data_IF_396372400682
#
_entry.id   IF_396372400682
#
_cell.length_a   1.000
_cell.length_b   1.000
_cell.length_c   1.000
_cell.angle_alpha   90.00
_cell.angle_beta   90.00
_cell.angle_gamma   90.00
#
_symmetry.space_group_name_H-M   'P 1'
#
loop_
_entity.id
_entity.type
_entity.pdbx_description
1 polymer ?
#
# COMPACT_ATOMS: atom_id res chain seq x y z
N UNK A 1 -43.22 5.64 30.97
CA UNK A 1 -43.65 4.28 31.53
C UNK A 1 -42.47 4.28 29.73
N UNK A 2 -41.80 3.59 29.56
CA UNK A 2 -40.70 2.81 28.51
C UNK A 2 -39.61 2.40 29.17
N UNK A 3 -39.42 1.39 30.20
CA UNK A 3 -38.47 0.39 30.00
C UNK A 3 -36.90 0.76 29.68
N UNK A 4 -36.18 1.21 30.40
CA UNK A 4 -35.01 0.75 30.67
C UNK A 4 -34.47 -0.48 30.90
N UNK A 5 -34.08 -1.44 29.77
CA UNK A 5 -33.48 -2.59 30.22
C UNK A 5 -31.82 -2.78 29.39
N UNK A 6 -31.17 -2.36 30.26
CA UNK A 6 -30.01 -3.51 30.17
C UNK A 6 -29.80 -3.81 31.88
N UNK A 7 -29.14 -4.74 32.57
CA UNK A 7 -27.95 -5.17 31.63
C UNK A 7 -27.34 -6.34 30.86
N UNK A 8 -26.77 -5.91 30.00
CA UNK A 8 -26.32 -7.10 29.32
C UNK A 8 -25.24 -7.70 30.17
N UNK A 9 -25.21 -8.67 30.79
CA UNK A 9 -24.18 -9.70 32.04
C UNK A 9 -23.08 -9.55 31.70
N UNK A 10 -21.82 -9.33 32.47
CA UNK A 10 -20.04 -9.04 32.16
C UNK A 10 -19.69 -10.09 31.73
N UNK A 11 -20.83 -11.55 32.13
CA UNK A 11 -19.75 -12.59 30.87
C UNK A 11 -20.29 -12.52 29.49
N UNK A 12 -21.11 -11.91 29.48
CA UNK A 12 -21.27 -11.54 27.76
C UNK A 12 -20.15 -10.44 26.97
N UNK A 13 -20.05 -9.61 27.61
CA UNK A 13 -18.56 -8.51 27.73
C UNK A 13 -17.69 -9.51 26.94
N UNK A 14 -17.30 -10.92 27.86
CA UNK A 14 -16.34 -11.32 28.07
C UNK A 14 -15.95 -11.89 26.84
N UNK A 15 -17.21 -12.49 26.51
CA UNK A 15 -17.21 -13.45 24.90
C UNK A 15 -16.75 -13.04 23.91
N UNK A 16 -16.94 -11.19 23.32
CA UNK A 16 -17.01 -10.36 22.40
C UNK A 16 -16.28 -9.26 22.66
N UNK A 17 -14.46 -9.46 22.72
CA UNK A 17 -14.06 -8.46 22.94
C UNK A 17 -14.38 -6.56 22.07
N UNK A 18 -15.01 -6.90 21.15
CA UNK A 18 -15.47 -6.06 20.46
C UNK A 18 -16.90 -5.94 19.99
N UNK A 19 -17.62 -4.33 19.57
CA UNK A 19 -18.79 -4.55 19.23
C UNK A 19 -19.02 -4.69 17.77
N UNK A 20 -19.86 -6.20 17.48
CA UNK A 20 -20.19 -6.03 16.02
C UNK A 20 -19.99 -4.98 15.18
N UNK A 21 -19.32 -4.54 14.13
CA UNK A 21 -19.74 -3.41 13.45
C UNK A 21 -18.63 -2.29 13.32
N UNK A 22 -17.52 -2.55 14.35
CA UNK A 22 -16.52 -1.47 14.40
C UNK A 22 -14.94 -2.06 13.60
N UNK A 23 -14.43 -1.07 13.39
CA UNK A 23 -13.17 -1.05 12.85
C UNK A 23 -13.44 -2.13 11.21
N UNK A 24 -14.41 -2.01 10.63
CA UNK A 24 -14.68 -3.10 10.05
C UNK A 24 -13.80 -2.91 8.29
N UNK A 25 -14.54 -1.28 8.17
CA UNK A 25 -13.56 -0.68 6.91
C UNK A 25 -12.35 -0.80 6.85
N UNK A 26 -11.43 -0.33 7.48
CA UNK A 26 -9.98 -0.31 8.34
C UNK A 26 -9.91 -1.30 8.55
N UNK A 27 -10.33 -2.50 8.49
CA UNK A 27 -9.72 -3.77 9.36
C UNK A 27 -9.89 -3.84 7.58
N UNK A 28 -10.45 -4.12 6.85
CA UNK A 28 -10.47 -4.78 5.75
C UNK A 28 -9.06 -4.05 4.58
N UNK A 29 -9.37 -2.99 4.89
CA UNK A 29 -8.28 -2.20 3.87
C UNK A 29 -7.10 -2.27 4.25
N UNK A 30 -6.46 -2.28 5.36
CA UNK A 30 -5.26 -2.84 5.96
C UNK A 30 -5.41 -4.55 5.57
N UNK A 31 -6.22 -5.28 5.34
CA UNK A 31 -6.09 -6.48 5.14
C UNK A 31 -5.85 -6.79 3.57
N UNK A 32 -6.47 -6.18 2.37
CA UNK A 32 -6.33 -6.03 1.29
C UNK A 32 -4.88 -5.15 0.73
N UNK A 33 -4.20 -4.20 1.55
CA UNK A 33 -3.21 -3.63 1.18
C UNK A 33 -1.96 -4.73 1.86
N UNK A 34 -2.49 -5.10 2.45
CA UNK A 34 -1.03 -6.32 2.82
C UNK A 34 -1.15 -7.31 2.32
N UNK A 35 -1.80 -7.80 1.70
CA UNK A 35 -2.48 -8.75 0.68
C UNK A 35 -1.57 -8.14 -0.69
N UNK A 36 -2.03 -7.03 -1.18
CA UNK A 36 -1.68 -6.41 -1.84
C UNK A 36 0.16 -6.04 -2.12
N UNK A 37 0.31 -5.85 -1.12
CA UNK A 37 2.08 -5.63 -0.40
C UNK A 37 2.42 -7.38 -0.73
N UNK A 38 1.89 -8.31 -0.21
CA UNK A 38 2.25 -9.51 -0.38
C UNK A 38 2.78 -10.22 -1.54
N UNK A 39 1.60 -9.93 -2.55
CA UNK A 39 1.11 -10.45 -3.97
C UNK A 39 2.27 -9.65 -5.02
N UNK A 40 2.69 -8.38 -4.49
CA UNK A 40 3.52 -7.37 -4.87
C UNK A 40 5.44 -8.08 -5.09
N UNK A 41 5.36 -8.39 -3.43
CA UNK A 41 6.58 -8.87 -2.99
C UNK A 41 6.80 -10.11 -3.79
N UNK A 42 5.61 -11.07 -3.95
CA UNK A 42 6.13 -12.73 -4.48
C UNK A 42 6.18 -12.33 -5.85
N UNK A 43 5.83 -11.70 -6.89
CA UNK A 43 6.14 -11.15 -8.23
C UNK A 43 7.32 -10.95 -8.60
N UNK A 44 7.90 -9.32 -7.60
CA UNK A 44 9.11 -9.03 -7.53
C UNK A 44 10.30 -9.99 -7.39
N UNK A 45 10.10 -11.19 -6.42
CA UNK A 45 11.09 -12.20 -5.80
C UNK A 45 10.65 -13.21 -6.93
N UNK A 46 10.11 -13.55 -7.88
CA UNK A 46 9.96 -13.87 -9.31
C UNK A 46 10.61 -13.38 -9.91
N UNK A 47 10.99 -12.07 -10.17
CA UNK A 47 11.27 -11.49 -11.67
C UNK A 47 12.80 -11.67 -11.03
N UNK A 48 12.99 -11.85 -9.35
CA UNK A 48 14.76 -12.05 -9.08
C UNK A 48 15.07 -13.17 -9.43
N UNK A 49 14.30 -13.96 -8.95
CA UNK A 49 14.80 -15.77 -9.26
C UNK A 49 14.99 -15.87 -10.74
N UNK A 50 14.18 -15.45 -11.59
CA UNK A 50 14.65 -15.85 -12.84
C UNK A 50 15.87 -15.09 -12.70
N UNK A 51 16.59 -14.61 -12.68
CA UNK A 51 17.92 -14.47 -13.30
C UNK A 51 18.74 -15.78 -12.99
N UNK A 52 18.86 -16.21 -12.17
CA UNK A 52 19.16 -17.48 -11.78
C UNK A 52 19.34 -18.83 -12.70
N UNK A 53 19.87 -19.38 -13.62
CA UNK A 53 19.25 -20.49 -14.41
C UNK A 53 19.19 -21.44 -14.07
N UNK A 54 19.55 -22.40 -13.29
CA UNK A 54 18.68 -23.14 -12.24
C UNK A 54 17.89 -22.86 -11.88
N UNK A 55 16.67 -21.77 -11.30
CA UNK A 55 15.75 -21.65 -11.01
C UNK A 55 14.61 -21.30 -12.18
N UNK A 56 14.77 -20.57 -13.48
CA UNK A 56 14.08 -20.78 -14.37
C UNK A 56 13.76 -21.93 -14.93
N UNK A 57 14.22 -22.86 -15.16
CA UNK A 57 14.49 -24.48 -15.74
C UNK A 57 12.68 -24.74 -15.50
N UNK A 58 12.30 -25.38 -16.02
CA UNK A 58 10.91 -26.15 -15.92
C UNK A 58 10.83 -27.35 -15.37
N UNK A 59 10.32 -27.80 -14.19
CA UNK A 59 10.60 -28.85 -13.67
C UNK A 59 10.02 -30.37 -14.37
N UNK A 60 9.09 -30.20 -15.17
CA UNK A 60 9.34 -31.27 -16.21
C UNK A 60 9.20 -30.54 -17.80
N UNK A 61 9.98 -31.09 -18.26
CA UNK A 61 10.18 -30.39 -19.54
C UNK A 61 9.24 -31.23 -20.54
N UNK A 62 8.67 -30.64 -21.28
CA UNK A 62 8.04 -31.47 -22.30
C UNK A 62 6.79 -32.10 -22.47
N UNK A 63 6.30 -31.59 -21.53
CA UNK A 63 4.66 -31.95 -20.97
C UNK A 63 3.85 -30.57 -21.46
N UNK A 64 2.22 -30.88 -21.48
CA UNK A 64 1.77 -29.62 -21.97
C UNK A 64 1.54 -28.78 -20.43
N UNK A 65 2.13 -29.54 -19.37
CA UNK A 65 1.90 -28.66 -18.08
C UNK A 65 3.35 -28.07 -17.80
N UNK A 66 4.06 -28.09 -18.67
CA UNK A 66 4.72 -27.39 -18.93
C UNK A 66 5.18 -25.39 -18.85
N UNK A 67 4.13 -25.76 -20.00
CA UNK A 67 3.29 -24.50 -20.45
C UNK A 67 2.13 -23.99 -19.87
N UNK A 68 1.38 -23.67 -18.60
CA UNK A 68 -0.02 -23.29 -18.69
C UNK A 68 -0.08 -22.87 -19.97
N UNK A 69 -1.47 -23.37 -20.36
CA UNK A 69 -2.22 -23.42 -21.31
C UNK A 69 -2.81 -21.87 -22.16
N UNK A 70 -2.42 -20.88 -21.39
CA UNK A 70 -2.15 -18.92 -21.59
C UNK A 70 -1.05 -18.54 -21.48
N UNK A 71 -0.09 -19.10 -22.55
CA UNK A 71 1.06 -18.39 -22.57
C UNK A 71 1.70 -18.26 -21.68
N UNK A 72 1.46 -18.75 -20.79
CA UNK A 72 1.67 -18.71 -19.11
C UNK A 72 3.17 -18.69 -18.33
N UNK A 73 3.80 -18.05 -17.72
CA UNK A 73 4.99 -18.58 -16.93
C UNK A 73 5.34 -19.73 -16.94
N UNK A 74 6.54 -20.23 -17.64
CA UNK A 74 7.08 -21.99 -17.33
C UNK A 74 7.15 -22.33 -15.76
N UNK A 75 6.67 -23.76 -15.61
CA UNK A 75 6.39 -24.06 -14.43
C UNK A 75 7.60 -24.42 -13.66
N UNK A 76 8.68 -23.91 -13.34
CA UNK A 76 9.80 -23.56 -12.60
C UNK A 76 10.33 -24.03 -11.06
N UNK A 77 10.94 -24.13 -10.70
CA UNK A 77 11.21 -23.53 -9.23
C UNK A 77 11.54 -22.51 -8.48
N UNK A 78 11.51 -21.37 -9.57
CA UNK A 78 11.10 -19.87 -9.28
C UNK A 78 9.85 -19.67 -8.85
N UNK A 79 8.75 -20.54 -9.72
CA UNK A 79 7.43 -19.97 -9.56
C UNK A 79 6.52 -20.55 -8.19
N UNK A 80 6.98 -22.13 -7.72
CA UNK A 80 6.95 -22.68 -6.52
C UNK A 80 7.45 -21.55 -5.09
N UNK A 81 8.42 -21.72 -5.77
CA UNK A 81 9.02 -20.66 -4.44
C UNK A 81 8.42 -19.28 -3.84
N UNK A 82 8.18 -18.98 -5.26
CA UNK A 82 7.43 -17.14 -5.08
C UNK A 82 5.80 -17.28 -5.03
N UNK A 83 5.36 -18.90 -5.31
CA UNK A 83 3.99 -19.02 -5.08
C UNK A 83 4.02 -19.73 -3.11
N UNK A 84 4.80 -20.27 -2.91
CA UNK A 84 4.90 -20.31 -1.69
C UNK A 84 5.33 -19.20 -0.34
N UNK A 85 6.58 -18.28 -0.85
CA UNK A 85 6.64 -17.21 -0.20
C UNK A 85 5.18 -16.20 -0.21
N UNK A 86 4.38 -16.16 -1.45
CA UNK A 86 2.97 -15.70 -1.41
C UNK A 86 1.90 -15.69 -0.42
N UNK A 87 1.96 -17.52 -0.38
CA UNK A 87 0.92 -18.17 0.62
C UNK A 87 1.50 -17.93 2.21
N UNK A 88 3.12 -18.16 2.47
CA UNK A 88 3.55 -17.44 3.79
C UNK A 88 3.48 -16.52 3.81
N UNK A 89 3.20 -14.96 3.26
CA UNK A 89 3.21 -14.03 3.41
C UNK A 89 1.70 -14.02 3.22
N UNK A 90 0.30 -14.23 2.87
CA UNK A 90 -0.59 -14.07 3.27
C UNK A 90 -1.09 -14.36 4.59
N UNK A 91 -0.73 -15.78 4.84
CA UNK A 91 -0.97 -16.41 6.26
C UNK A 91 -0.56 -15.65 7.43
N UNK A 92 0.71 -14.80 6.83
CA UNK A 92 1.20 -13.96 8.52
C UNK A 92 0.75 -12.65 8.48
N UNK A 93 0.09 -12.04 7.41
CA UNK A 93 -0.69 -11.01 6.67
C UNK A 93 -1.78 -11.28 7.69
N UNK A 94 -2.77 -12.03 7.44
CA UNK A 94 -3.95 -12.76 8.25
C UNK A 94 -3.67 -12.77 9.98
N UNK A 95 -2.20 -13.15 10.16
CA UNK A 95 -2.26 -13.88 11.66
C UNK A 95 -1.92 -12.38 12.50
N UNK A 96 -1.11 -11.40 11.56
CA UNK A 96 -0.46 -10.12 12.35
C UNK A 96 -1.87 -9.56 12.71
N UNK A 97 -2.85 -9.25 11.44
CA UNK A 97 -3.89 -8.29 11.59
C UNK A 97 -5.06 -8.72 12.60
N UNK A 98 -4.91 -10.07 13.43
CA UNK A 98 -5.71 -10.90 14.09
C UNK A 98 -4.93 -10.54 15.74
N UNK A 99 -3.80 -10.18 15.81
CA UNK A 99 -3.24 -9.04 17.12
C UNK A 99 -4.02 -8.36 17.59
N UNK A 100 -4.80 -8.61 18.83
CA UNK A 100 -5.56 -7.72 19.74
C UNK A 100 -4.92 -6.13 19.89
N UNK A 101 -3.61 -5.63 20.06
CA UNK A 101 -3.34 -4.63 20.12
C UNK A 101 -3.10 -3.77 18.90
N UNK A 102 -3.33 -4.37 17.08
CA UNK A 102 -3.73 -3.84 16.29
C UNK A 102 -5.15 -3.54 15.51
N UNK A 103 -5.43 -4.51 16.11
CA UNK A 103 -7.09 -4.14 16.18
C UNK A 103 -7.79 -3.00 16.95
N UNK A 104 -7.07 -3.06 18.02
CA UNK A 104 -7.59 -1.65 19.13
C UNK A 104 -7.11 -0.53 18.32
N UNK A 105 -6.20 -0.51 18.08
CA UNK A 105 -5.50 0.58 16.92
C UNK A 105 -6.36 0.98 15.70
N UNK A 106 -6.67 0.05 15.18
CA UNK A 106 -7.37 0.10 14.27
C UNK A 106 -9.32 1.00 14.22
N UNK A 107 -9.57 0.49 15.41
CA UNK A 107 -10.84 0.41 15.75
C UNK A 107 -10.65 2.71 16.48
N UNK A 108 -9.84 2.62 17.18
CA UNK A 108 -9.87 3.82 17.53
C UNK A 108 -8.83 4.63 16.48
N UNK A 109 -8.02 4.70 15.66
CA UNK A 109 -7.84 4.91 14.81
C UNK A 109 -9.34 5.29 13.92
N UNK A 110 -9.85 4.62 13.42
CA UNK A 110 -11.28 5.33 12.96
C UNK A 110 -12.36 5.69 13.44
N UNK A 111 -12.61 5.27 14.66
CA UNK A 111 -13.72 6.60 15.57
C UNK A 111 -12.74 8.23 15.95
N UNK A 112 -11.46 7.92 15.29
CA UNK A 112 -10.85 9.29 15.82
C UNK A 112 -10.86 10.21 14.69
N UNK A 113 -10.58 9.33 13.42
CA UNK A 113 -11.29 9.60 11.74
C UNK A 113 -12.47 10.58 11.46
N UNK A 114 -13.63 9.80 12.62
CA UNK A 114 -15.04 10.14 12.26
C UNK A 114 -14.94 11.61 12.72
N UNK A 115 -14.34 11.63 14.05
CA UNK A 115 -14.19 13.34 14.69
C UNK A 115 -13.86 14.32 13.46
N UNK A 116 -13.07 13.96 12.54
CA UNK A 116 -12.18 14.76 11.69
C UNK A 116 -13.64 15.64 10.95
N UNK A 117 -13.46 16.62 10.64
CA UNK A 117 -14.70 17.14 9.72
C UNK A 117 -13.63 17.50 8.38
N UNK A 118 -13.34 16.86 7.22
CA UNK A 118 -13.25 16.92 6.46
C UNK A 118 -13.41 18.14 5.24
N UNK A 119 -12.91 18.96 5.01
CA UNK A 119 -13.29 19.83 3.79
C UNK A 119 -14.29 19.65 3.04
N UNK A 120 -14.84 20.88 2.62
CA UNK A 120 -15.37 19.99 1.15
C UNK A 120 -14.86 20.36 0.13
N UNK A 121 -15.05 19.70 -0.97
CA UNK A 121 -14.61 19.73 -2.27
C UNK A 121 -13.85 21.06 -2.80
N UNK A 122 -14.82 21.87 -2.77
CA UNK A 122 -14.49 23.42 -3.26
C UNK A 122 -13.52 23.72 -2.26
N UNK A 123 -13.65 23.82 -1.19
CA UNK A 123 -12.41 24.22 -0.26
C UNK A 123 -10.85 23.59 -0.02
N UNK A 124 -11.10 22.21 -0.37
CA UNK A 124 -9.84 21.42 -0.97
C UNK A 124 -9.55 22.03 -2.14
N UNK A 125 -10.18 22.26 -3.10
CA UNK A 125 -9.36 22.75 -4.58
C UNK A 125 -9.10 23.86 -4.48
N UNK A 126 -9.65 24.96 -3.47
CA UNK A 126 -9.52 26.23 -3.31
C UNK A 126 -8.11 26.19 -2.48
N UNK A 127 -7.98 25.85 -0.84
CA UNK A 127 -6.33 25.39 -0.46
C UNK A 127 -4.92 24.64 -1.83
N UNK A 128 -5.68 23.71 -2.51
CA UNK A 128 -4.29 23.77 -3.46
C UNK A 128 -4.32 24.18 -4.39
N UNK A 129 -5.77 25.19 -5.50
CA UNK A 129 -5.26 26.72 -6.21
C UNK A 129 -4.46 27.29 -5.31
N UNK A 130 -4.27 27.80 -4.33
CA UNK A 130 -3.14 28.17 -3.71
C UNK A 130 -1.82 28.01 -3.64
N UNK A 131 -1.56 26.64 -3.24
CA UNK A 131 -0.08 26.32 -3.37
C UNK A 131 0.39 26.25 -4.96
N UNK A 132 -0.10 25.49 -5.63
CA UNK A 132 0.06 25.01 -6.86
C UNK A 132 0.46 26.71 -7.41
N UNK A 133 -0.58 27.62 -7.06
CA UNK A 133 0.12 29.25 -7.67
C UNK A 133 1.73 29.58 -7.07
N UNK A 134 1.48 29.48 -5.85
CA UNK A 134 2.95 29.82 -4.89
C UNK A 134 3.91 28.87 -5.38
N UNK A 135 3.99 27.55 -5.50
CA UNK A 135 4.44 26.93 -6.35
C UNK A 135 5.26 26.90 -8.06
N UNK A 136 4.27 27.37 -8.59
CA UNK A 136 4.47 28.05 -9.79
C UNK A 136 5.19 29.87 -9.89
N UNK A 137 5.31 30.50 -8.96
CA UNK A 137 5.64 31.89 -8.76
C UNK A 137 7.63 31.42 -8.44
N UNK A 138 7.40 30.29 -7.51
CA UNK A 138 9.06 29.95 -7.15
C UNK A 138 9.45 29.14 -8.02
N UNK A 139 9.30 28.33 -9.12
CA UNK A 139 9.32 27.36 -10.10
C UNK A 139 10.02 28.82 -11.16
N UNK A 140 9.16 29.79 -11.52
CA UNK A 140 9.36 30.90 -12.39
C UNK A 140 10.80 31.88 -11.73
N UNK A 141 10.67 32.11 -10.87
CA UNK A 141 11.79 32.76 -9.71
C UNK A 141 12.92 32.13 -10.06
N UNK A 142 12.99 30.38 -9.30
CA UNK A 142 14.26 29.74 -9.72
C UNK A 142 14.74 29.75 -11.05
N UNK A 143 13.70 29.08 -12.13
CA UNK A 143 14.09 29.54 -13.77
C UNK A 143 14.81 30.93 -14.14
N UNK A 144 14.54 32.14 -13.52
CA UNK A 144 15.21 33.12 -14.09
C UNK A 144 16.49 33.27 -13.10
N UNK A 145 16.76 32.91 -12.14
CA UNK A 145 17.87 33.10 -11.17
C UNK A 145 18.69 32.15 -11.76
N UNK A 146 18.96 30.38 -12.13
CA UNK A 146 19.40 30.04 -12.95
C UNK A 146 19.67 29.66 -14.44
N UNK A 147 18.83 31.05 -14.82
CA UNK A 147 19.23 31.24 -16.50
C UNK A 147 20.26 32.81 -16.12
N UNK A 148 20.06 33.32 -15.32
CA UNK A 148 20.95 34.50 -14.84
C UNK A 148 22.26 34.28 -14.37
N UNK A 149 22.64 33.04 -13.58
CA UNK A 149 23.72 32.65 -13.26
C UNK A 149 24.22 32.06 -14.25
N UNK A 150 23.48 30.89 -15.21
CA UNK A 150 24.30 30.86 -16.15
C UNK A 150 24.69 31.83 -17.20
N UNK A 151 24.04 32.55 -17.34
CA UNK A 151 24.67 33.52 -18.27
C UNK A 151 26.02 34.95 -17.28
N UNK A 152 25.86 34.67 -16.35
CA UNK A 152 26.92 35.17 -15.63
C UNK A 152 28.25 34.78 -15.87
N UNK A 153 28.07 32.89 -15.58
CA UNK A 153 29.40 32.08 -15.39
C UNK A 153 29.72 31.92 -16.95
N UNK A 154 28.37 32.13 -18.01
CA UNK A 154 29.26 31.82 -19.57
C UNK A 154 30.05 33.01 -19.76
N UNK A 155 29.59 34.80 -19.14
CA UNK A 155 30.24 36.04 -19.53
C UNK A 155 31.78 35.78 -18.75
N UNK A 156 31.91 34.90 -17.59
CA UNK A 156 32.55 35.02 -16.89
C UNK A 156 34.05 34.16 -17.35
N UNK A 157 33.31 33.15 -17.48
CA UNK A 157 34.34 31.77 -18.26
C UNK A 157 35.04 31.81 -19.54
N UNK A 158 33.95 32.27 -20.51
CA UNK A 158 34.33 32.87 -21.87
C UNK A 158 33.76 31.21 -22.58
N UNK A 159 33.41 30.59 -21.74
CA UNK A 159 32.83 29.03 -22.17
C UNK A 159 31.60 28.88 -22.45
N UNK A 160 31.01 28.07 -23.56
CA UNK A 160 29.38 28.29 -23.51
C UNK A 160 29.01 26.99 -22.67
N UNK A 161 28.39 26.90 -21.66
CA UNK A 161 27.56 26.37 -20.68
C UNK A 161 26.21 26.03 -21.07
#
# INVERSE_FOLDING_TARGET
MAEGTQPAGFVAGLKRPYRPGQGGLTRRIAYWTGVLFALWAARDLWVWLQGFAALREAILPGTALARLPLDGPVLGWSLLIAAAAAGAAWVFVAWFLKRPWLADLLIDTETEMKKVSWPARDEAWNATKVVSVTVLIFTAVLMVFDQVIVRLLELLTGLPL
#
